data_IF_726491610979
#
_entry.id   IF_726491610979
#
_cell.length_a   1.000
_cell.length_b   1.000
_cell.length_c   1.000
_cell.angle_alpha   90.00
_cell.angle_beta   90.00
_cell.angle_gamma   90.00
#
_symmetry.space_group_name_H-M   'P 1'
#
loop_
_entity.id
_entity.type
_entity.pdbx_description
1 polymer ?
#
# COMPACT_ATOMS: atom_id res chain seq x y z
N UNK A 1 10.32 -4.71 -12.87
CA UNK A 1 10.35 -4.50 -11.80
C UNK A 1 9.03 -4.50 -10.99
N UNK A 2 9.24 -4.94 -9.99
CA UNK A 2 8.04 -5.46 -9.25
C UNK A 2 7.33 -4.35 -8.52
N UNK A 3 5.74 -4.05 -9.49
CA UNK A 3 4.79 -2.58 -8.97
C UNK A 3 3.76 -3.95 -8.33
N UNK A 4 3.18 -3.34 -6.95
CA UNK A 4 2.75 -3.09 -6.17
C UNK A 4 1.66 -2.25 -5.18
N UNK A 5 0.40 -2.35 -4.96
CA UNK A 5 -0.31 -1.25 -4.23
C UNK A 5 0.23 -1.87 -3.19
N UNK A 6 0.32 -1.08 -1.68
CA UNK A 6 0.14 -0.94 -0.59
C UNK A 6 -1.17 -0.70 0.31
N UNK A 7 -1.39 -1.32 1.01
CA UNK A 7 -2.52 -0.83 2.12
C UNK A 7 -1.71 0.13 2.97
N UNK A 8 -2.73 1.39 3.46
CA UNK A 8 -2.51 2.23 4.15
C UNK A 8 -1.90 1.68 6.00
N UNK A 9 -2.60 0.55 5.90
CA UNK A 9 -1.90 -0.05 7.44
C UNK A 9 -0.81 -0.76 7.10
N UNK A 10 0.30 -1.06 6.13
CA UNK A 10 1.39 -1.31 5.88
C UNK A 10 2.35 -0.02 5.04
N UNK A 11 1.97 0.96 4.66
CA UNK A 11 2.31 1.97 4.44
C UNK A 11 2.84 2.59 6.16
N UNK A 12 1.69 2.67 6.69
CA UNK A 12 1.89 3.52 7.90
C UNK A 12 3.02 3.04 8.75
N UNK A 13 2.53 1.39 8.84
CA UNK A 13 3.66 0.29 9.83
C UNK A 13 4.67 0.85 9.36
N UNK A 14 5.29 0.74 8.21
CA UNK A 14 6.21 0.87 7.65
C UNK A 14 7.37 2.29 8.14
N UNK A 15 6.13 2.96 8.56
CA UNK A 15 7.33 4.35 9.15
C UNK A 15 7.16 4.31 10.69
N UNK A 16 6.57 3.96 11.06
CA UNK A 16 5.86 3.91 12.88
C UNK A 16 7.00 2.59 13.26
N UNK A 17 6.95 1.75 12.67
CA UNK A 17 7.69 0.21 13.55
C UNK A 17 8.96 -0.57 12.43
N UNK A 18 9.92 -1.11 12.67
CA UNK A 18 10.48 -1.95 12.15
C UNK A 18 9.72 -3.17 11.80
N UNK A 19 10.21 -3.85 11.36
CA UNK A 19 10.00 -5.43 10.38
C UNK A 19 9.07 -5.52 8.95
N UNK A 20 8.85 -6.08 8.40
CA UNK A 20 8.26 -6.64 7.32
C UNK A 20 7.84 -5.16 6.48
N UNK A 21 6.98 -4.72 6.82
CA UNK A 21 6.51 -3.49 6.04
C UNK A 21 7.76 -2.25 6.11
N UNK A 22 8.63 -2.12 7.37
CA UNK A 22 9.86 -1.30 7.14
C UNK A 22 10.19 -1.74 6.02
N UNK A 23 10.23 -2.86 5.57
CA UNK A 23 11.72 -4.05 4.80
C UNK A 23 11.25 -3.39 3.45
N UNK A 24 9.56 -3.17 3.62
CA UNK A 24 9.28 -2.76 1.91
C UNK A 24 9.44 -1.51 1.69
N UNK A 25 9.39 -0.68 2.65
CA UNK A 25 9.68 0.82 2.13
C UNK A 25 11.09 1.07 2.08
N UNK A 26 11.97 0.43 2.79
CA UNK A 26 13.66 0.56 2.33
C UNK A 26 13.73 -0.06 0.66
N UNK A 27 12.81 -1.45 0.59
CA UNK A 27 13.28 -1.95 -1.30
C UNK A 27 12.57 -0.77 -2.18
N UNK A 28 11.70 -0.05 -1.56
CA UNK A 28 11.04 1.08 -2.66
C UNK A 28 11.81 2.35 -2.29
N UNK A 29 12.82 2.67 -1.38
CA UNK A 29 13.62 3.86 -1.18
C UNK A 29 14.85 3.12 -2.02
N UNK A 30 15.09 2.20 -2.09
CA UNK A 30 16.43 1.27 -2.77
C UNK A 30 15.99 1.44 -4.54
N UNK A 31 14.90 1.67 -5.10
CA UNK A 31 14.00 1.55 -6.15
C UNK A 31 13.91 0.31 -6.64
N UNK A 32 14.08 -0.97 -5.91
CA UNK A 32 13.65 -2.19 -6.18
C UNK A 32 12.24 -2.85 -6.62
N UNK A 33 11.42 -1.70 -6.04
CA UNK A 33 10.10 -2.33 -6.09
C UNK A 33 9.68 -0.68 -6.67
N UNK A 34 8.21 -0.41 -6.80
CA UNK A 34 7.10 0.52 -7.32
C UNK A 34 6.34 0.48 -6.78
N UNK A 35 5.90 1.68 -5.86
CA UNK A 35 4.35 1.68 -5.19
C UNK A 35 3.99 2.48 -6.48
N UNK A 36 2.42 1.85 -6.52
CA UNK A 36 1.06 2.12 -7.03
C UNK A 36 0.40 2.80 -6.09
N UNK A 37 -0.53 4.42 -6.27
CA UNK A 37 -1.42 4.69 -5.90
C UNK A 37 -2.52 5.66 -6.44
N UNK A 38 -3.36 5.67 -6.25
CA UNK A 38 -4.43 6.79 -5.94
C UNK A 38 -4.17 8.24 -5.00
N UNK A 39 -4.98 9.28 -5.72
CA UNK A 39 -4.58 10.31 -4.45
C UNK A 39 -5.85 9.97 -3.20
N UNK A 40 -6.93 9.44 -3.50
CA UNK A 40 -7.67 8.58 -2.29
C UNK A 40 -6.73 8.45 -1.12
N UNK A 41 -5.83 7.00 -1.73
CA UNK A 41 -4.68 6.50 -0.91
C UNK A 41 -3.79 7.42 -0.45
N UNK A 42 -3.33 7.99 -1.23
CA UNK A 42 -2.27 9.31 -0.49
C UNK A 42 -2.90 10.25 0.01
N UNK A 43 -4.14 10.43 0.09
CA UNK A 43 -4.89 11.34 1.41
C UNK A 43 -4.99 10.71 2.80
N UNK A 44 -5.46 9.10 2.34
CA UNK A 44 -5.46 8.53 3.46
C UNK A 44 -4.12 7.76 4.24
N UNK A 45 -3.00 7.87 3.40
CA UNK A 45 -2.01 7.74 4.55
C UNK A 45 -1.67 8.83 5.20
N UNK A 46 -1.68 10.15 4.36
CA UNK A 46 -1.33 11.34 5.32
C UNK A 46 -2.41 11.44 6.64
N UNK A 47 -3.53 11.52 6.08
CA UNK A 47 -4.78 11.36 7.64
C UNK A 47 -3.90 10.68 8.74
N UNK A 48 -3.77 8.88 7.97
CA UNK A 48 -3.61 8.04 9.12
C UNK A 48 -2.16 8.29 9.75
N UNK A 49 -1.07 8.95 8.85
CA UNK A 49 0.41 9.22 9.80
C UNK A 49 0.04 10.29 10.58
N UNK A 50 -0.88 11.33 10.31
CA UNK A 50 -1.33 12.52 11.24
C UNK A 50 -2.06 11.89 12.98
N UNK A 51 -2.82 11.02 12.24
CA UNK A 51 -3.29 10.81 13.90
C UNK A 51 -2.56 10.27 14.70
N UNK A 52 -1.35 9.40 14.21
CA UNK A 52 -0.76 8.20 14.56
C UNK A 52 0.73 9.12 15.05
N UNK A 53 0.70 10.21 14.32
CA UNK A 53 1.86 11.55 15.32
C UNK A 53 1.54 12.09 16.18
N UNK A 54 0.27 12.01 16.49
CA UNK A 54 -0.42 12.23 17.97
C UNK A 54 0.54 11.43 19.28
N UNK A 55 1.08 10.12 18.59
CA UNK A 55 1.00 9.55 19.60
C UNK A 55 2.31 9.27 19.73
N UNK A 56 3.30 9.47 18.62
CA UNK A 56 4.40 9.60 18.32
C UNK A 56 4.99 10.49 17.70
N UNK A 57 5.06 11.87 18.53
CA UNK A 57 5.73 12.84 17.75
C UNK A 57 7.26 13.15 17.34
N UNK A 58 7.76 11.91 17.51
CA UNK A 58 9.21 11.99 17.55
C UNK A 58 9.69 11.47 16.24
N UNK A 59 8.48 11.16 15.30
CA UNK A 59 8.46 10.24 14.14
C UNK A 59 8.23 11.64 13.06
N UNK A 60 9.42 11.35 12.08
CA UNK A 60 9.26 11.94 10.52
C UNK A 60 8.89 11.75 10.20
N UNK A 61 7.44 11.81 9.36
CA UNK A 61 6.76 10.96 8.02
C UNK A 61 7.10 12.16 6.79
N UNK A 62 7.43 13.42 7.03
CA UNK A 62 8.30 14.04 6.01
C UNK A 62 8.53 13.23 4.63
N UNK A 63 9.29 12.58 4.88
CA UNK A 63 10.40 12.41 3.79
C UNK A 63 9.49 10.86 3.17
N UNK A 64 8.65 10.28 3.87
CA UNK A 64 7.95 9.53 3.14
C UNK A 64 6.86 9.90 2.19
N UNK A 65 6.14 10.58 2.49
CA UNK A 65 5.34 11.73 1.99
C UNK A 65 5.94 12.37 0.76
N UNK A 66 6.86 13.28 1.02
CA UNK A 66 7.80 13.60 0.01
C UNK A 66 8.29 12.84 -1.27
N UNK A 67 8.48 11.50 -0.74
CA UNK A 67 8.75 10.28 -1.56
C UNK A 67 7.95 9.62 -2.21
N UNK A 68 6.83 9.79 -1.76
CA UNK A 68 5.36 9.03 -2.65
C UNK A 68 4.94 9.73 -3.56
N UNK A 69 5.00 11.45 -3.64
CA UNK A 69 4.77 12.60 -4.55
C UNK A 69 6.12 12.32 -5.50
N UNK A 70 6.98 12.08 -5.62
CA UNK A 70 8.20 11.96 -6.32
C UNK A 70 8.36 11.19 -7.14
N UNK A 71 7.96 9.71 -6.80
CA UNK A 71 8.35 8.29 -6.81
C UNK A 71 7.50 7.25 -7.09
N UNK A 72 6.35 7.69 -6.28
CA UNK A 72 4.54 7.03 -6.71
C UNK A 72 4.18 7.02 -7.85
N UNK A 73 3.60 6.31 -8.69
CA UNK A 73 2.69 6.40 -9.85
C UNK A 73 1.33 6.39 -9.23
N UNK A 74 0.73 7.74 -10.03
CA UNK A 74 -0.62 7.99 -9.79
C UNK A 74 -1.90 7.63 -10.54
N UNK A 75 -2.71 6.74 -10.44
CA UNK A 75 -3.82 6.38 -11.48
C UNK A 75 -5.34 6.93 -11.02
N UNK A 76 -5.55 7.21 -11.94
CA UNK A 76 -7.43 7.55 -11.54
C UNK A 76 -8.11 6.09 -11.36
N UNK A 77 -8.71 5.48 -10.23
CA UNK A 77 -9.10 4.55 -9.75
C UNK A 77 -10.25 3.94 -10.67
N UNK A 78 -10.28 2.72 -11.44
CA UNK A 78 -11.42 2.13 -11.89
C UNK A 78 -12.45 2.10 -11.11
N UNK A 79 -13.80 2.17 -11.75
CA UNK A 79 -15.55 2.51 -10.85
C UNK A 79 -15.45 0.56 -11.04
N UNK A 80 -15.26 0.58 -10.01
CA UNK A 80 -16.35 -0.96 -9.47
C UNK A 80 -17.49 -1.04 -9.84
N UNK A 81 -18.15 -2.26 -9.92
CA UNK A 81 -19.15 -2.06 -10.43
C UNK A 81 -20.23 -2.39 -9.17
N UNK A 82 -19.83 -3.23 -8.27
CA UNK A 82 -20.25 -3.79 -7.07
C UNK A 82 -19.18 -4.07 -5.87
N UNK A 83 -18.95 -4.00 -4.45
CA UNK A 83 -18.50 -4.28 -3.55
C UNK A 83 -18.04 -5.63 -3.93
N UNK A 84 -16.54 -5.63 -3.22
CA UNK A 84 -15.97 -6.94 -3.62
C UNK A 84 -14.76 -7.49 -2.17
N UNK A 85 -14.25 -6.38 -1.45
CA UNK A 85 -14.16 -6.77 -0.03
C UNK A 85 -15.40 -6.58 0.82
N UNK A 86 -15.31 -7.00 1.82
CA UNK A 86 -16.47 -7.01 2.75
C UNK A 86 -16.42 -5.60 3.08
N UNK A 87 -15.31 -4.96 3.72
CA UNK A 87 -15.02 -3.61 3.53
C UNK A 87 -15.15 -2.79 2.40
N UNK A 88 -15.88 -2.41 2.08
CA UNK A 88 -16.29 -1.21 0.89
C UNK A 88 -15.25 -0.28 0.79
N UNK A 89 -14.35 0.21 2.21
CA UNK A 89 -13.33 0.85 1.73
C UNK A 89 -12.11 0.44 0.75
N UNK A 90 -11.50 -0.59 1.38
CA UNK A 90 -10.44 -1.68 1.04
C UNK A 90 -10.66 -1.23 -0.95
N UNK A 91 -11.67 -1.87 -0.71
CA UNK A 91 -12.10 -1.61 -2.49
C UNK A 91 -11.55 -0.41 -3.65
N UNK A 92 -10.63 0.23 -2.85
CA UNK A 92 -9.90 1.21 -3.60
C UNK A 92 -8.68 0.93 -3.78
N UNK A 93 -7.82 -0.17 -3.08
CA UNK A 93 -6.75 -0.66 -3.06
C UNK A 93 -6.90 -1.97 -4.78
N UNK A 94 -8.25 -2.33 -4.73
CA UNK A 94 -8.33 -2.97 -6.15
C UNK A 94 -8.94 -2.10 -7.07
N UNK A 95 -9.42 -1.48 -7.00
CA UNK A 95 -9.60 -0.60 -8.20
C UNK A 95 -8.33 0.17 -8.85
N UNK A 96 -7.59 0.73 -8.04
CA UNK A 96 -6.29 1.60 -8.35
C UNK A 96 -5.59 -0.04 -9.03
N UNK A 97 -5.20 -1.16 -8.73
CA UNK A 97 -4.94 -2.07 -9.11
C UNK A 97 -5.11 -2.58 -10.44
N UNK A 98 -6.31 -2.76 -10.52
CA UNK A 98 -6.91 -3.00 -11.52
C UNK A 98 -6.48 -1.71 -12.65
N UNK A 99 -6.86 -0.65 -12.63
CA UNK A 99 -6.34 0.99 -13.13
C UNK A 99 -5.08 1.26 -13.69
N UNK A 100 -3.75 0.44 -13.03
CA UNK A 100 -2.38 0.02 -13.39
C UNK A 100 -2.19 -0.76 -14.00
N UNK A 101 -2.73 -1.61 -14.17
CA UNK A 101 -2.67 -2.92 -14.48
C UNK A 101 -1.27 -3.61 -13.54
N UNK A 102 -1.99 -3.68 -12.39
CA UNK A 102 -0.86 -4.10 -11.00
C UNK A 102 -1.48 -5.48 -10.31
N UNK A 103 -0.65 -6.41 -10.60
CA UNK A 103 -1.18 -7.81 -10.09
C UNK A 103 -0.68 -8.02 -8.54
N UNK A 104 -0.18 -7.45 -7.73
CA UNK A 104 0.09 -7.08 -6.40
C UNK A 104 -0.44 -6.03 -5.63
N UNK A 105 -1.05 -6.67 -4.38
CA UNK A 105 -1.28 -5.92 -3.48
C UNK A 105 -0.93 -6.32 -1.96
N UNK A 106 -0.15 -5.25 -1.15
CA UNK A 106 0.25 -5.69 0.22
C UNK A 106 -0.22 -5.54 1.29
N UNK A 107 -1.36 -6.25 1.97
CA UNK A 107 -2.60 -5.86 3.41
C UNK A 107 -1.68 -6.68 4.09
N UNK A 108 -2.35 -5.99 5.43
CA UNK A 108 -2.35 -6.92 6.54
C UNK A 108 -4.14 -7.21 6.63
N UNK A 109 -4.52 -6.47 6.23
CA UNK A 109 -5.98 -6.72 6.31
C UNK A 109 -7.47 -7.97 6.11
N UNK A 110 -7.14 -8.70 6.76
CA UNK A 110 -8.01 -10.27 6.36
C UNK A 110 -9.52 -10.19 5.50
N UNK A 111 -10.02 -8.81 5.69
CA UNK A 111 -11.25 -8.94 4.65
C UNK A 111 -10.33 -8.30 2.91
N UNK A 112 -9.48 -7.58 2.89
CA UNK A 112 -8.83 -7.70 2.37
C UNK A 112 -8.07 -8.42 1.14
N UNK A 113 -7.45 -9.64 2.02
CA UNK A 113 -6.55 -10.56 1.85
C UNK A 113 -7.28 -11.62 1.97
N UNK A 114 -8.78 -11.90 1.74
CA UNK A 114 -9.95 -12.89 1.66
C UNK A 114 -10.17 -13.13 0.12
N UNK A 115 -9.96 -11.84 -0.29
CA UNK A 115 -10.47 -11.73 -2.01
C UNK A 115 -9.12 -11.82 -2.96
N UNK A 116 -8.24 -12.30 -2.23
CA UNK A 116 -6.44 -12.72 -3.21
C UNK A 116 -7.45 -13.26 -4.67
N UNK A 117 -6.78 -13.36 -5.35
CA UNK A 117 -7.16 -14.02 -6.94
C UNK A 117 -8.09 -12.81 -7.32
N UNK A 118 -8.71 -12.42 -7.36
CA UNK A 118 -9.99 -11.60 -8.09
C UNK A 118 -9.19 -10.80 -9.24
N UNK A 119 -9.30 -10.72 -10.32
CA UNK A 119 -8.83 -10.91 -11.14
C UNK A 119 -7.53 -10.08 -11.42
N UNK A 120 -7.31 -11.75 -10.95
CA UNK A 120 -5.47 -11.64 -11.29
C UNK A 120 -4.64 -11.04 -10.17
N UNK A 121 -5.25 -10.64 -9.27
CA UNK A 121 -4.55 -10.03 -8.56
C UNK A 121 -4.29 -10.55 -7.14
N UNK A 122 -2.80 -10.82 -6.59
CA UNK A 122 -2.43 -11.58 -5.70
C UNK A 122 -2.30 -10.45 -4.60
N UNK A 123 -3.33 -11.22 -3.49
CA UNK A 123 -3.11 -10.13 -2.08
C UNK A 123 -2.42 -11.02 -1.21
N UNK A 124 -1.38 -10.06 -0.66
CA UNK A 124 -0.65 -11.34 0.41
C UNK A 124 -0.26 -10.05 1.63
N UNK A 125 0.29 -10.99 2.43
CA UNK A 125 0.67 -10.15 3.55
C UNK A 125 2.52 -9.65 3.49
N UNK A 126 2.82 -8.38 4.62
CA UNK A 126 3.78 -8.18 4.43
C UNK A 126 5.24 -9.58 4.36
N UNK A 127 5.12 -10.32 5.65
CA UNK A 127 5.65 -10.85 5.82
C UNK A 127 6.41 -12.03 4.43
N UNK A 128 5.19 -12.12 3.63
CA UNK A 128 4.85 -12.98 2.52
C UNK A 128 6.06 -12.71 1.26
N UNK A 129 5.54 -11.44 0.98
CA UNK A 129 6.04 -10.05 0.30
C UNK A 129 7.58 -10.52 0.79
N UNK A 130 8.34 -10.20 1.32
CA UNK A 130 9.19 -9.85 1.95
C UNK A 130 9.98 -11.27 1.52
N UNK A 131 9.57 -12.36 1.94
CA UNK A 131 10.15 -13.96 1.86
C UNK A 131 10.07 -13.86 0.14
N UNK A 132 8.96 -13.87 -0.66
CA UNK A 132 8.86 -13.95 -2.07
C UNK A 132 9.64 -13.01 -3.45
N UNK A 133 9.88 -11.77 -2.84
CA UNK A 133 10.15 -10.92 -3.98
C UNK A 133 11.31 -9.74 -3.48
N UNK A 134 11.92 -9.74 -1.77
CA UNK A 134 13.08 -9.16 -1.44
C UNK A 134 14.50 -10.08 -1.40
N UNK A 135 14.69 -11.33 -1.53
CA UNK A 135 15.33 -12.11 -1.21
C UNK A 135 16.65 -11.52 -2.29
#
# INVERSE_FOLDING_TARGET
MTKLVLDTNVFVSGIFWSGPPAKILNAWHEKKIKIVCSLEILDEYSRVSDILLKKYPSVDIAPFINLMIRDSELFTPIRLKTPISRDPDDDKFIAVALAANCHLIVSGDNDLLSVTGYKDIEIINPNEFVSKYLK
#
